data_IF_892422458045
#
_entry.id   IF_892422458045
#
_cell.length_a   1.000
_cell.length_b   1.000
_cell.length_c   1.000
_cell.angle_alpha   90.00
_cell.angle_beta   90.00
_cell.angle_gamma   90.00
#
_symmetry.space_group_name_H-M   'P 1'
#
loop_
_entity.id
_entity.type
_entity.pdbx_description
1 polymer ?
#
# COMPACT_ATOMS: atom_id res chain seq x y z
N UNK A 1 1.94 12.71 -72.27
CA UNK A 1 1.98 13.31 -70.56
C UNK A 1 1.15 11.99 -70.03
N UNK A 2 2.01 10.92 -68.91
CA UNK A 2 1.54 9.69 -68.47
C UNK A 2 1.63 10.10 -66.90
N UNK A 3 0.89 10.40 -65.85
CA UNK A 3 1.53 10.86 -64.82
C UNK A 3 0.68 9.25 -63.45
N UNK A 4 1.76 9.20 -63.19
CA UNK A 4 2.07 7.41 -62.24
C UNK A 4 2.08 8.06 -60.83
N UNK A 5 0.87 7.28 -60.14
CA UNK A 5 0.50 7.93 -59.12
C UNK A 5 1.55 6.32 -58.13
N UNK A 6 2.44 7.28 -57.10
CA UNK A 6 3.13 6.16 -56.36
C UNK A 6 2.16 6.23 -55.27
N UNK A 7 1.75 4.86 -55.05
CA UNK A 7 1.47 4.41 -53.82
C UNK A 7 2.34 4.16 -52.98
N UNK A 8 2.77 4.83 -51.86
CA UNK A 8 3.71 4.00 -50.32
C UNK A 8 2.55 3.42 -49.72
N UNK A 9 3.67 2.02 -49.77
CA UNK A 9 2.40 0.49 -48.98
C UNK A 9 2.68 1.23 -47.95
N UNK A 10 1.98 0.44 -47.65
CA UNK A 10 1.86 0.73 -45.88
C UNK A 10 2.26 -0.37 -44.91
N UNK A 11 3.55 -0.40 -44.47
CA UNK A 11 3.89 -1.63 -43.40
C UNK A 11 3.07 -1.60 -42.21
N UNK A 12 2.47 -2.61 -42.42
CA UNK A 12 1.33 -3.37 -41.10
C UNK A 12 2.19 -3.84 -40.71
N UNK A 13 3.11 -3.13 -38.75
CA UNK A 13 3.48 -3.70 -38.21
C UNK A 13 2.72 -4.86 -37.36
N UNK A 14 2.92 -6.32 -37.23
CA UNK A 14 2.41 -7.31 -37.18
C UNK A 14 2.70 -7.42 -35.62
N UNK A 15 2.09 -7.42 -34.81
CA UNK A 15 2.53 -6.93 -33.59
C UNK A 15 1.98 -8.16 -32.76
N UNK A 16 3.21 -9.59 -32.72
CA UNK A 16 2.87 -10.64 -32.28
C UNK A 16 2.40 -10.58 -30.68
N UNK A 17 1.32 -11.06 -30.52
CA UNK A 17 1.17 -11.42 -29.21
C UNK A 17 1.44 -13.04 -28.58
N UNK A 18 2.50 -13.27 -28.85
CA UNK A 18 2.96 -14.32 -28.22
C UNK A 18 2.92 -14.66 -26.70
N UNK A 19 1.80 -15.29 -26.22
CA UNK A 19 2.57 -15.72 -24.71
C UNK A 19 4.15 -16.04 -24.75
N UNK A 20 4.47 -16.10 -23.50
CA UNK A 20 5.73 -16.28 -22.74
C UNK A 20 6.71 -15.86 -21.56
N UNK A 21 5.80 -15.32 -20.84
CA UNK A 21 7.13 -15.12 -19.26
C UNK A 21 8.25 -14.25 -19.47
N UNK A 22 7.85 -13.04 -20.03
CA UNK A 22 8.59 -12.25 -19.72
C UNK A 22 8.64 -11.55 -18.53
N UNK A 23 9.43 -11.68 -17.42
CA UNK A 23 9.49 -10.47 -16.23
C UNK A 23 9.66 -9.64 -16.73
N UNK A 24 9.32 -8.72 -15.84
CA UNK A 24 9.91 -7.40 -16.04
C UNK A 24 11.14 -6.98 -15.85
N UNK A 25 12.06 -5.99 -16.35
CA UNK A 25 13.70 -5.79 -15.58
C UNK A 25 13.38 -4.92 -14.52
N UNK A 26 13.68 -5.99 -13.53
CA UNK A 26 14.32 -5.19 -12.25
C UNK A 26 14.10 -3.59 -12.36
N UNK A 27 13.51 -3.13 -11.18
CA UNK A 27 13.67 -1.34 -11.04
C UNK A 27 15.06 -1.01 -10.32
N UNK A 28 15.52 -0.08 -10.90
CA UNK A 28 16.76 0.53 -10.62
C UNK A 28 16.76 1.02 -9.16
N UNK A 29 17.17 1.37 -7.82
CA UNK A 29 17.20 1.36 -6.61
C UNK A 29 16.18 3.32 -6.55
N UNK A 30 16.41 4.25 -8.05
CA UNK A 30 16.11 4.98 -7.64
C UNK A 30 14.81 5.39 -8.48
N UNK A 31 14.36 4.15 -9.27
CA UNK A 31 13.32 3.51 -10.03
C UNK A 31 11.89 3.05 -8.99
N UNK A 32 12.53 2.33 -8.06
CA UNK A 32 11.80 1.64 -7.45
C UNK A 32 11.24 2.68 -5.82
N UNK A 33 12.55 3.72 -5.71
CA UNK A 33 12.13 4.53 -4.42
C UNK A 33 11.41 5.70 -5.04
N UNK A 34 10.86 6.09 -6.31
CA UNK A 34 10.29 6.86 -6.91
C UNK A 34 8.93 6.37 -6.89
N UNK A 35 8.75 5.31 -7.37
CA UNK A 35 7.38 4.71 -7.58
C UNK A 35 6.99 4.48 -6.41
N UNK A 36 7.40 3.37 -5.18
CA UNK A 36 7.16 3.54 -3.68
C UNK A 36 6.48 4.86 -3.29
N UNK A 37 7.20 5.75 -3.54
CA UNK A 37 7.15 7.08 -2.63
C UNK A 37 5.49 7.98 -3.39
N UNK A 38 5.20 6.91 -4.51
CA UNK A 38 3.96 7.57 -5.19
C UNK A 38 3.11 6.95 -4.89
N UNK A 39 2.92 5.71 -4.52
CA UNK A 39 2.38 5.28 -4.12
C UNK A 39 1.71 5.22 -2.42
N UNK A 40 2.85 5.82 -1.43
CA UNK A 40 2.91 6.03 -0.18
C UNK A 40 2.42 7.30 -0.48
N UNK A 41 1.97 8.36 -1.46
CA UNK A 41 1.43 9.42 -1.22
C UNK A 41 0.20 9.22 -2.07
N UNK A 42 0.09 8.55 -2.21
CA UNK A 42 -1.81 8.42 -3.02
C UNK A 42 -2.42 7.55 -2.00
N UNK A 43 -1.97 7.03 -1.24
CA UNK A 43 -2.75 6.22 -0.11
C UNK A 43 -2.66 7.38 1.29
N UNK A 44 -1.55 7.34 1.83
CA UNK A 44 -1.73 8.69 2.29
C UNK A 44 -2.54 9.63 2.11
N UNK A 45 -2.96 10.67 1.13
CA UNK A 45 -4.27 11.08 0.99
C UNK A 45 -5.65 10.55 1.00
N UNK A 46 -5.39 9.17 1.18
CA UNK A 46 -6.83 8.68 0.77
C UNK A 46 -6.74 8.43 2.38
N UNK A 47 -6.00 8.16 3.28
CA UNK A 47 -5.71 7.91 4.37
C UNK A 47 -6.09 9.17 5.49
N UNK A 48 -5.78 10.52 5.24
CA UNK A 48 -5.51 11.51 5.42
C UNK A 48 -7.42 12.00 5.43
N UNK A 49 -8.01 11.73 4.36
CA UNK A 49 -9.48 11.84 4.08
C UNK A 49 -10.14 11.46 4.82
N UNK A 50 -9.89 9.98 5.55
CA UNK A 50 -11.15 8.98 6.41
C UNK A 50 -10.93 9.49 7.32
N UNK A 51 -9.50 9.50 8.26
CA UNK A 51 -9.18 10.54 9.29
C UNK A 51 -10.15 12.38 9.56
N UNK A 52 -10.50 12.91 8.42
CA UNK A 52 -11.80 13.77 8.97
C UNK A 52 -13.14 13.26 9.26
N UNK A 53 -13.21 11.88 9.02
CA UNK A 53 -14.60 11.31 9.68
C UNK A 53 -14.31 10.05 10.61
N UNK A 54 -12.63 10.33 11.34
CA UNK A 54 -12.40 10.08 12.63
C UNK A 54 -13.35 9.72 13.84
N UNK A 55 -14.16 9.40 14.44
CA UNK A 55 -13.91 9.75 15.69
C UNK A 55 -12.99 10.41 17.26
N UNK A 56 -13.31 11.71 17.03
CA UNK A 56 -12.51 12.37 17.93
C UNK A 56 -11.48 12.18 19.26
N UNK A 57 -11.84 10.37 19.55
CA UNK A 57 -10.82 9.98 20.73
C UNK A 57 -10.52 8.69 19.42
N UNK A 58 -9.23 8.77 19.81
CA UNK A 58 -8.88 7.22 19.20
C UNK A 58 -9.48 5.82 20.41
N UNK A 59 -9.46 4.60 19.42
CA UNK A 59 -10.27 3.72 20.55
C UNK A 59 -9.87 2.97 21.48
N UNK A 60 -8.35 3.53 21.37
CA UNK A 60 -7.69 2.56 22.49
C UNK A 60 -7.43 3.66 23.73
N UNK A 61 -8.19 5.17 23.77
CA UNK A 61 -8.06 6.09 24.60
C UNK A 61 -8.91 5.72 25.69
N UNK A 62 -8.43 5.51 26.86
CA UNK A 62 -9.14 4.73 28.08
C UNK A 62 -10.46 5.43 28.55
N UNK A 63 -10.48 7.14 27.72
CA UNK A 63 -11.50 8.02 28.06
C UNK A 63 -12.16 7.88 26.91
N UNK A 64 -11.85 7.08 26.04
CA UNK A 64 -12.89 6.96 24.60
C UNK A 64 -14.68 5.94 25.33
N UNK A 65 -15.73 6.71 24.89
CA UNK A 65 -17.13 6.02 24.87
C UNK A 65 -16.89 5.14 24.35
N UNK A 66 -18.29 3.77 24.33
CA UNK A 66 -17.82 2.84 24.01
C UNK A 66 -18.63 3.35 22.63
N UNK A 67 -19.50 4.08 22.11
CA UNK A 67 -19.67 4.92 21.00
C UNK A 67 -18.84 5.17 20.19
N UNK A 68 -17.68 6.06 20.33
CA UNK A 68 -16.67 6.77 19.94
C UNK A 68 -15.39 5.03 19.14
N UNK A 69 -15.69 4.28 20.32
CA UNK A 69 -14.91 2.99 20.36
C UNK A 69 -15.29 2.34 18.82
N UNK A 70 -17.04 1.69 18.92
CA UNK A 70 -17.91 1.72 17.67
C UNK A 70 -17.54 2.44 16.51
N UNK A 71 -17.59 3.41 17.02
CA UNK A 71 -17.63 4.51 15.58
C UNK A 71 -15.98 4.32 14.65
N UNK A 72 -15.11 3.54 15.18
CA UNK A 72 -13.52 3.59 14.88
C UNK A 72 -13.67 2.84 13.92
N UNK A 73 -14.54 1.64 13.70
CA UNK A 73 -14.88 0.29 13.45
C UNK A 73 -14.46 0.38 11.86
N UNK A 74 -15.53 1.36 10.79
CA UNK A 74 -15.97 1.02 9.89
C UNK A 74 -14.48 2.06 9.17
N UNK A 75 -14.14 2.78 10.54
CA UNK A 75 -12.51 3.38 9.91
C UNK A 75 -11.13 2.56 9.30
N UNK A 76 -11.33 1.80 10.70
CA UNK A 76 -9.89 0.67 10.89
C UNK A 76 -10.21 -0.44 9.52
N UNK A 77 -11.28 -0.82 9.04
CA UNK A 77 -11.77 -1.58 8.05
C UNK A 77 -11.70 -0.93 6.71
N UNK A 78 -11.76 0.55 6.56
CA UNK A 78 -11.40 1.04 4.95
C UNK A 78 -9.76 1.19 5.54
N UNK A 79 -8.67 1.53 6.19
CA UNK A 79 -7.43 1.64 6.32
C UNK A 79 -6.94 0.10 6.07
N UNK A 80 -7.30 -0.95 6.27
CA UNK A 80 -7.59 -2.22 5.99
C UNK A 80 -6.89 -2.33 4.54
N UNK A 81 -8.60 -1.84 3.72
CA UNK A 81 -8.52 -1.76 2.36
C UNK A 81 -7.57 -1.54 2.15
N UNK A 82 -7.41 0.01 2.03
CA UNK A 82 -6.50 1.08 2.00
C UNK A 82 -4.96 0.71 1.44
N UNK A 83 -4.72 -0.36 2.89
CA UNK A 83 -3.33 -1.03 2.82
C UNK A 83 -3.15 -2.28 2.26
N UNK A 84 -4.53 -3.04 1.89
CA UNK A 84 -4.64 -3.88 1.05
C UNK A 84 -3.99 -3.21 -0.43
N UNK A 85 -4.85 -2.61 -0.97
CA UNK A 85 -4.55 -2.06 -2.40
C UNK A 85 -3.52 -1.65 -2.29
N UNK A 86 -2.48 -0.91 -1.52
CA UNK A 86 -1.24 -0.42 -1.22
C UNK A 86 -0.58 -1.36 -1.65
N UNK A 87 -0.40 -2.98 -1.02
CA UNK A 87 0.49 -3.55 -0.80
C UNK A 87 0.25 -4.50 -2.54
N UNK A 88 -0.93 -4.57 -3.12
CA UNK A 88 -1.51 -4.93 -4.54
C UNK A 88 -0.25 -3.95 -5.17
N UNK A 89 -0.08 -2.76 -5.21
CA UNK A 89 0.69 -2.16 -5.98
C UNK A 89 1.62 -2.01 -5.66
N UNK A 90 2.46 -2.45 -4.58
CA UNK A 90 3.49 -2.31 -4.45
C UNK A 90 4.43 -4.06 -4.77
N UNK A 91 2.98 -5.11 -4.81
CA UNK A 91 4.20 -5.97 -5.37
C UNK A 91 4.01 -6.15 -6.89
N UNK A 92 3.39 -5.07 -7.98
CA UNK A 92 3.48 -4.68 -9.21
C UNK A 92 5.27 -4.50 -9.54
N UNK A 93 5.60 -3.70 -7.92
CA UNK A 93 6.99 -3.06 -8.31
C UNK A 93 8.05 -4.14 -8.25
N UNK A 94 8.69 -4.57 -9.02
CA UNK A 94 9.82 -5.84 -9.25
C UNK A 94 11.20 -5.24 -8.35
N UNK A 95 11.54 -5.30 -7.15
CA UNK A 95 12.92 -4.35 -6.30
C UNK A 95 14.17 -5.11 -7.16
N UNK A 96 15.57 -4.05 -7.19
CA UNK A 96 16.30 -4.65 -7.55
C UNK A 96 16.98 -6.04 -6.43
N UNK A 97 18.00 -7.04 -6.75
CA UNK A 97 18.23 -8.17 -6.47
C UNK A 97 18.27 -7.97 -5.05
N UNK A 98 19.34 -7.24 -4.45
CA UNK A 98 19.84 -6.87 -3.72
C UNK A 98 19.02 -6.55 -2.22
N UNK A 99 17.56 -6.19 -2.74
CA UNK A 99 16.37 -5.68 -1.92
C UNK A 99 15.27 -6.17 -2.07
N UNK A 100 15.30 -7.56 -2.87
CA UNK A 100 13.95 -8.54 -3.04
C UNK A 100 13.55 -9.22 -1.65
N UNK A 101 14.58 -9.49 -0.90
CA UNK A 101 14.35 -10.28 0.50
C UNK A 101 13.39 -9.49 1.31
N UNK A 102 13.60 -8.21 1.63
CA UNK A 102 13.23 -7.11 2.32
C UNK A 102 12.18 -6.75 2.01
N UNK A 103 11.66 -6.39 0.60
CA UNK A 103 10.87 -6.63 0.25
C UNK A 103 9.85 -6.93 0.44
N UNK A 104 10.19 -8.03 -0.34
CA UNK A 104 9.05 -9.46 -0.02
C UNK A 104 8.65 -9.60 1.80
N UNK A 105 9.41 -9.64 2.96
CA UNK A 105 8.79 -9.21 4.37
C UNK A 105 8.32 -8.26 4.38
N UNK A 106 8.29 -6.70 3.70
CA UNK A 106 7.60 -5.47 3.54
C UNK A 106 6.23 -5.77 3.32
N UNK A 107 6.49 -6.41 2.45
CA UNK A 107 5.02 -6.77 1.63
C UNK A 107 4.33 -8.14 2.38
N UNK A 108 5.04 -8.80 3.12
CA UNK A 108 3.77 -9.73 4.15
C UNK A 108 3.97 -8.95 5.39
N UNK A 109 4.50 -8.06 5.58
CA UNK A 109 4.34 -7.14 7.03
C UNK A 109 2.81 -6.13 6.66
N UNK A 110 2.82 -5.69 5.45
CA UNK A 110 1.77 -5.32 4.87
C UNK A 110 0.63 -5.64 4.83
N UNK A 111 1.01 -7.10 4.43
CA UNK A 111 -0.46 -7.96 4.75
C UNK A 111 -1.16 -8.18 5.99
N UNK A 112 -0.11 -8.30 6.83
CA UNK A 112 -0.62 -8.87 8.61
C UNK A 112 -0.97 -7.82 9.19
N UNK A 113 -0.25 -6.37 8.92
CA UNK A 113 -1.00 -5.06 9.55
C UNK A 113 -2.72 -4.86 8.51
N UNK A 114 -2.73 -5.15 7.66
CA UNK A 114 -4.44 -5.00 6.54
C UNK A 114 -5.38 -5.94 8.04
N UNK A 115 -4.67 -7.41 8.27
CA UNK A 115 -5.34 -8.14 8.99
C UNK A 115 -5.43 -7.97 10.04
N UNK A 116 -4.88 -7.54 11.11
CA UNK A 116 -4.77 -6.58 12.37
C UNK A 116 -5.80 -5.29 12.09
N UNK A 117 -5.60 -4.72 10.81
CA UNK A 117 -6.49 -3.91 11.51
C UNK A 117 -8.07 -4.08 11.34
N UNK A 118 -8.20 -4.74 10.30
CA UNK A 118 -9.60 -5.82 10.26
C UNK A 118 -10.24 -6.46 11.36
N UNK A 119 -8.99 -6.84 12.58
CA UNK A 119 -8.94 -7.66 13.26
C UNK A 119 -9.51 -6.52 14.88
N UNK A 120 -8.98 -5.43 14.27
CA UNK A 120 -9.15 -4.36 15.29
C UNK A 120 -11.00 -3.89 14.99
N UNK A 121 -10.92 -3.26 13.77
CA UNK A 121 -12.18 -3.19 13.09
C UNK A 121 -13.43 -3.85 13.77
N UNK A 122 -13.27 -5.25 14.06
CA UNK A 122 -14.01 -5.75 14.51
C UNK A 122 -14.38 -5.99 16.21
N UNK A 123 -13.23 -6.18 16.79
CA UNK A 123 -13.32 -5.86 18.09
C UNK A 123 -13.68 -4.91 18.45
N UNK A 124 -13.46 -3.10 17.73
CA UNK A 124 -13.86 -2.22 17.88
C UNK A 124 -15.51 -2.03 17.85
N UNK A 125 -16.31 -2.93 16.88
CA UNK A 125 -17.87 -3.49 16.52
C UNK A 125 -17.93 -3.87 17.78
N UNK A 126 -17.51 -4.83 18.74
CA UNK A 126 -17.93 -5.93 19.69
C UNK A 126 -17.76 -5.13 20.94
N UNK A 127 -16.48 -3.83 20.98
CA UNK A 127 -16.38 -2.89 22.21
C UNK A 127 -15.39 -3.79 23.25
N UNK A 128 -14.53 -4.97 22.31
CA UNK A 128 -13.70 -5.08 22.95
C UNK A 128 -12.35 -4.56 23.26
N UNK A 129 -12.65 -3.42 24.03
CA UNK A 129 -11.19 -2.67 24.21
C UNK A 129 -9.48 -3.56 24.48
N UNK A 130 -10.30 -4.12 25.15
CA UNK A 130 -8.68 -4.81 25.42
C UNK A 130 -8.03 -5.84 24.18
N UNK A 131 -8.81 -6.09 23.22
CA UNK A 131 -8.88 -6.54 22.18
C UNK A 131 -7.78 -5.62 21.11
N UNK A 132 -8.81 -4.46 21.06
CA UNK A 132 -8.47 -3.70 20.44
C UNK A 132 -6.91 -2.70 20.66
N UNK A 133 -6.65 -2.83 21.86
CA UNK A 133 -5.67 -2.19 22.49
C UNK A 133 -4.35 -3.24 21.82
N UNK A 134 -4.93 -4.55 22.02
CA UNK A 134 -3.57 -5.61 21.39
C UNK A 134 -3.23 -5.74 20.27
N UNK A 135 -4.05 -5.41 19.60
CA UNK A 135 -4.30 -5.02 17.69
C UNK A 135 -3.31 -4.03 17.21
N UNK A 136 -3.39 -3.05 18.31
CA UNK A 136 -2.66 -1.81 18.43
C UNK A 136 -1.39 -1.81 18.16
N UNK A 137 -1.14 -2.69 19.81
CA UNK A 137 0.09 -2.77 19.88
C UNK A 137 1.02 -3.81 18.71
N UNK A 138 0.73 -4.83 18.35
CA UNK A 138 1.00 -5.42 16.55
C UNK A 138 0.97 -4.54 15.71
N UNK A 139 -0.20 -3.69 15.41
CA UNK A 139 0.01 -2.66 14.45
C UNK A 139 1.05 -2.38 14.42
N UNK A 140 1.28 -1.46 15.72
CA UNK A 140 2.94 -0.28 15.74
C UNK A 140 3.96 -1.35 15.73
N UNK A 141 4.10 -2.47 15.87
CA UNK A 141 5.24 -3.30 15.85
C UNK A 141 5.56 -4.00 14.57
N UNK A 142 4.61 -3.69 13.44
CA UNK A 142 4.82 -4.29 12.04
C UNK A 142 5.32 -2.96 11.41
N UNK A 143 3.87 -1.89 11.60
CA UNK A 143 4.84 -0.11 10.91
C UNK A 143 6.02 0.31 11.03
N UNK A 144 6.68 -0.31 12.42
CA UNK A 144 7.74 0.19 12.35
C UNK A 144 8.52 -0.33 12.02
N UNK A 145 8.91 -2.09 11.75
CA UNK A 145 9.39 -2.58 10.99
C UNK A 145 9.42 -2.01 9.57
N UNK A 146 8.38 -1.96 9.07
CA UNK A 146 8.19 -1.14 7.69
C UNK A 146 9.23 0.02 7.53
N UNK A 147 8.61 1.06 8.43
CA UNK A 147 9.12 2.26 8.31
C UNK A 147 11.15 2.42 8.91
N UNK A 148 11.60 1.29 9.23
CA UNK A 148 12.99 0.87 9.32
C UNK A 148 13.34 0.60 8.02
N UNK A 149 12.50 -0.01 6.89
CA UNK A 149 13.64 -0.33 6.25
C UNK A 149 13.21 0.52 5.12
N UNK A 150 12.21 1.42 4.83
CA UNK A 150 11.84 2.36 3.96
C UNK A 150 12.68 3.75 4.42
N UNK A 151 13.16 3.89 5.36
CA UNK A 151 13.92 5.14 5.59
C UNK A 151 15.28 4.26 5.49
N UNK A 152 15.74 3.19 5.91
CA UNK A 152 17.10 2.78 5.60
C UNK A 152 17.38 2.51 4.07
N UNK A 153 16.29 2.24 3.38
CA UNK A 153 16.08 2.02 1.92
C UNK A 153 16.51 3.39 1.14
N UNK A 154 15.55 4.39 1.64
CA UNK A 154 15.80 5.54 0.73
C UNK A 154 14.72 6.53 0.96
N UNK A 155 13.77 5.70 0.62
CA UNK A 155 12.13 6.48 0.41
C UNK A 155 12.20 7.41 1.41
N UNK A 156 11.69 8.48 0.33
CA UNK A 156 11.05 9.89 1.11
C UNK A 156 9.74 9.94 1.79
N UNK A 157 8.74 9.67 1.11
CA UNK A 157 7.04 9.46 1.19
C UNK A 157 7.47 8.31 2.57
N UNK A 158 7.64 7.34 1.74
CA UNK A 158 7.30 6.00 2.51
C UNK A 158 7.87 6.25 4.27
N UNK A 159 8.77 6.50 4.32
CA UNK A 159 10.08 6.43 4.94
C UNK A 159 10.09 7.68 5.98
N UNK A 160 8.92 8.54 5.45
CA UNK A 160 8.89 9.62 6.63
C UNK A 160 7.42 9.41 7.81
N UNK A 161 7.73 9.88 8.98
CA UNK A 161 6.51 10.30 9.56
C UNK A 161 5.75 10.88 8.97
N UNK A 162 4.33 10.39 8.78
CA UNK A 162 3.31 11.42 8.50
C UNK A 162 2.29 11.82 9.31
#
# INVERSE_FOLDING_TARGET
>A
MRWGFSVPVVAAVAVAAGCGGGGAKPLSKPELIKRGDAICTKYRQKNQELNKSAPTKNPTDPSATDAQVKASAPILGKLADNLRAARSEFDDLEPPSDAASDWRNTLDDLDQLASKLDSAASAAREVDRQRVVNEYGEILRLNRRISTFEQDYGFKVCGSSG
#
